data_IF_060303855753
#
_entry.id   IF_060303855753
#
_cell.length_a   1.000
_cell.length_b   1.000
_cell.length_c   1.000
_cell.angle_alpha   90.00
_cell.angle_beta   90.00
_cell.angle_gamma   90.00
#
_symmetry.space_group_name_H-M   'P 1'
#
loop_
_entity.id
_entity.type
_entity.pdbx_description
1 polymer ?
#
# COMPACT_ATOMS: atom_id res chain seq x y z
N UNK A 1 73.48 11.86 17.35
CA UNK A 1 74.30 10.71 16.65
C UNK A 1 73.55 10.13 16.30
N UNK A 2 74.01 9.96 15.19
CA UNK A 2 75.34 8.37 14.57
C UNK A 2 74.64 7.18 14.42
N UNK A 3 74.40 6.30 13.70
CA UNK A 3 74.58 6.35 12.15
C UNK A 3 73.93 5.36 11.66
N UNK A 4 73.27 5.08 10.50
CA UNK A 4 74.19 4.13 9.52
C UNK A 4 73.33 3.09 9.06
N UNK A 5 72.39 3.05 7.85
CA UNK A 5 73.08 3.01 6.93
C UNK A 5 73.21 1.50 6.12
N UNK A 6 72.78 1.12 5.19
CA UNK A 6 73.68 -0.19 4.54
C UNK A 6 72.37 -0.72 3.23
N UNK A 7 73.22 -0.69 2.07
CA UNK A 7 72.30 -0.70 1.05
C UNK A 7 72.89 -2.34 -0.01
N UNK A 8 71.64 -2.99 -0.01
CA UNK A 8 71.77 -3.77 -1.41
C UNK A 8 71.85 -5.32 -1.18
N UNK A 9 72.12 -6.39 -1.94
CA UNK A 9 71.39 -6.89 -3.36
C UNK A 9 70.92 -7.75 -3.45
N UNK A 10 70.20 -8.23 -4.89
CA UNK A 10 69.91 -9.79 -5.26
C UNK A 10 68.60 -10.14 -5.52
N UNK A 11 68.90 -10.23 -6.96
CA UNK A 11 67.60 -10.71 -8.23
C UNK A 11 68.10 -12.13 -7.68
N UNK A 12 66.90 -13.05 -7.68
CA UNK A 12 66.70 -14.21 -8.37
C UNK A 12 65.72 -14.29 -9.06
N UNK A 13 65.51 -15.33 -10.26
CA UNK A 13 64.58 -15.78 -11.09
C UNK A 13 63.90 -16.83 -11.25
N UNK A 14 62.28 -16.92 -11.33
CA UNK A 14 62.12 -18.15 -11.50
C UNK A 14 60.44 -18.13 -11.62
N UNK A 15 59.71 -19.21 -11.96
CA UNK A 15 59.21 -19.74 -13.58
C UNK A 15 58.01 -19.03 -13.60
N UNK A 16 57.72 -19.26 -15.30
CA UNK A 16 56.61 -19.60 -15.85
C UNK A 16 55.05 -20.48 -15.44
N UNK A 17 54.22 -19.14 -15.37
CA UNK A 17 53.12 -19.98 -15.36
C UNK A 17 51.50 -19.69 -16.63
N UNK A 18 51.66 -20.05 -17.35
CA UNK A 18 50.66 -19.40 -18.69
C UNK A 18 49.46 -19.57 -18.33
N UNK A 19 48.83 -18.98 -17.50
CA UNK A 19 47.17 -19.29 -17.13
C UNK A 19 46.33 -18.81 -18.40
N UNK A 20 45.60 -19.72 -19.20
CA UNK A 20 44.80 -19.59 -20.26
C UNK A 20 43.38 -18.64 -19.48
N UNK A 21 43.25 -17.15 -19.30
CA UNK A 21 42.28 -16.93 -18.85
C UNK A 21 40.95 -17.00 -19.92
N UNK A 22 40.05 -17.85 -20.13
CA UNK A 22 39.13 -18.45 -20.55
C UNK A 22 38.06 -16.98 -20.57
N UNK A 23 38.26 -16.24 -20.76
CA UNK A 23 37.22 -14.83 -21.12
C UNK A 23 35.67 -15.73 -21.08
N UNK A 24 34.92 -15.71 -20.33
CA UNK A 24 33.36 -15.95 -20.34
C UNK A 24 32.63 -14.87 -20.24
N UNK A 25 32.71 -14.33 -22.29
CA UNK A 25 31.82 -13.18 -22.45
C UNK A 25 30.30 -13.93 -22.24
N UNK A 26 29.80 -13.58 -20.87
CA UNK A 26 28.70 -12.85 -20.61
C UNK A 26 27.80 -12.18 -21.83
N UNK A 27 26.76 -13.41 -22.41
CA UNK A 27 25.66 -12.47 -22.72
C UNK A 27 24.97 -11.71 -21.85
N UNK A 28 25.38 -10.15 -21.51
CA UNK A 28 24.31 -9.44 -20.89
C UNK A 28 23.63 -8.53 -22.18
N UNK A 29 22.13 -9.01 -22.34
CA UNK A 29 21.57 -8.31 -23.26
C UNK A 29 21.59 -6.83 -23.12
N UNK A 30 22.33 -6.38 -24.28
CA UNK A 30 22.48 -4.86 -24.05
C UNK A 30 20.76 -4.63 -24.65
N UNK A 31 20.51 -3.89 -23.92
CA UNK A 31 18.90 -2.79 -23.83
C UNK A 31 19.12 -1.94 -24.75
N UNK A 32 18.77 -1.47 -26.07
CA UNK A 32 19.24 -0.17 -26.17
C UNK A 32 18.19 1.04 -25.78
N UNK A 33 19.15 1.57 -25.03
CA UNK A 33 19.17 3.34 -24.23
C UNK A 33 18.83 4.32 -25.52
N UNK A 34 19.12 3.73 -26.72
CA UNK A 34 18.69 5.15 -27.58
C UNK A 34 17.01 5.28 -27.88
N UNK A 35 16.51 6.86 -28.33
CA UNK A 35 15.22 6.58 -28.92
C UNK A 35 15.23 5.83 -30.47
N UNK A 36 14.28 4.94 -30.23
CA UNK A 36 14.03 3.69 -30.88
C UNK A 36 14.32 4.65 -32.34
N UNK A 37 14.64 4.76 -33.70
CA UNK A 37 14.94 5.04 -34.42
C UNK A 37 14.40 3.85 -35.42
N UNK A 38 13.06 4.39 -35.98
CA UNK A 38 12.26 3.47 -36.93
C UNK A 38 13.21 3.97 -38.20
N UNK A 39 14.12 2.58 -38.78
CA UNK A 39 14.29 2.53 -40.10
C UNK A 39 13.36 1.49 -40.79
N UNK A 40 12.27 2.05 -41.30
CA UNK A 40 11.41 1.23 -41.93
C UNK A 40 11.71 -0.25 -42.37
N UNK A 41 11.80 -1.38 -42.09
CA UNK A 41 11.48 -2.61 -42.65
C UNK A 41 10.75 -3.18 -43.69
N UNK A 42 11.06 -3.18 -44.51
CA UNK A 42 10.40 -4.03 -45.71
C UNK A 42 8.53 -4.70 -45.46
N UNK A 43 8.18 -4.35 -44.30
CA UNK A 43 6.86 -4.81 -43.85
C UNK A 43 5.62 -4.00 -43.85
N UNK A 44 6.05 -2.87 -44.93
CA UNK A 44 5.31 -1.75 -44.79
C UNK A 44 3.87 -1.73 -46.10
N UNK A 45 3.70 -2.71 -45.61
CA UNK A 45 2.01 -3.07 -46.96
C UNK A 45 1.35 -3.52 -46.09
N UNK A 46 1.08 -3.84 -44.68
CA UNK A 46 -0.02 -3.73 -43.57
C UNK A 46 0.62 -2.89 -42.37
N UNK A 47 0.92 -2.52 -42.43
CA UNK A 47 2.07 -1.45 -41.21
C UNK A 47 0.89 -0.78 -39.84
N UNK A 48 0.49 -2.17 -38.81
CA UNK A 48 -0.58 -2.38 -37.78
C UNK A 48 0.21 -1.73 -36.30
N UNK A 49 1.69 -1.56 -37.06
CA UNK A 49 1.86 -0.75 -35.65
C UNK A 49 1.67 0.24 -35.65
N UNK A 50 1.72 1.01 -36.20
CA UNK A 50 0.59 2.47 -36.17
C UNK A 50 -0.60 2.47 -34.43
N UNK A 51 -0.98 1.27 -34.86
CA UNK A 51 -2.67 1.04 -33.85
C UNK A 51 -1.72 0.85 -32.32
N UNK A 52 0.03 -0.01 -32.11
CA UNK A 52 0.09 -0.29 -31.14
C UNK A 52 0.93 0.69 -30.20
N UNK A 53 1.24 1.83 -31.14
CA UNK A 53 1.64 3.17 -30.45
C UNK A 53 0.88 4.10 -31.40
N UNK A 54 0.41 4.89 -29.99
CA UNK A 54 -0.58 5.95 -30.69
C UNK A 54 -0.10 7.30 -30.40
N UNK A 55 -0.52 8.60 -30.97
CA UNK A 55 0.29 9.72 -30.58
C UNK A 55 -0.77 10.08 -29.61
N UNK A 56 -1.06 9.57 -28.59
CA UNK A 56 -1.94 9.95 -27.31
C UNK A 56 -1.57 9.45 -26.17
N UNK A 57 -1.54 10.58 -25.03
CA UNK A 57 -1.06 9.57 -23.48
C UNK A 57 -1.99 9.07 -23.13
N UNK A 58 -1.66 7.83 -22.41
CA UNK A 58 -2.23 6.91 -21.54
C UNK A 58 -1.90 7.15 -20.20
N UNK A 59 -2.84 6.84 -19.05
CA UNK A 59 -2.96 7.32 -17.85
C UNK A 59 -1.21 6.16 -17.53
N UNK A 60 -0.59 6.76 -16.77
CA UNK A 60 0.88 6.47 -16.21
C UNK A 60 1.86 6.90 -17.21
N UNK A 61 1.67 7.53 -18.66
CA UNK A 61 2.69 6.98 -19.23
C UNK A 61 3.51 8.32 -19.21
N UNK A 62 4.69 8.67 -19.58
CA UNK A 62 5.64 9.82 -19.47
C UNK A 62 5.41 11.06 -20.05
N UNK A 63 5.73 12.26 -20.01
CA UNK A 63 5.26 13.30 -20.94
C UNK A 63 6.96 14.18 -20.69
N UNK A 64 7.08 14.52 -22.04
CA UNK A 64 7.79 15.63 -22.38
C UNK A 64 7.19 16.93 -21.86
N UNK A 65 6.05 16.91 -21.86
CA UNK A 65 4.99 18.73 -21.88
C UNK A 65 5.29 19.53 -20.88
N UNK A 66 5.40 18.30 -20.12
CA UNK A 66 5.49 18.92 -18.55
C UNK A 66 7.05 19.18 -17.50
N UNK A 67 6.91 19.75 -16.80
CA UNK A 67 8.30 19.57 -15.85
C UNK A 67 8.35 19.02 -15.43
N UNK A 68 7.58 17.97 -14.46
CA UNK A 68 7.04 16.85 -13.77
C UNK A 68 7.45 15.72 -14.55
N UNK A 69 7.34 15.75 -15.79
CA UNK A 69 7.47 14.23 -16.50
C UNK A 69 5.88 13.50 -16.46
N UNK A 70 4.82 13.90 -15.99
CA UNK A 70 3.70 13.34 -15.88
C UNK A 70 2.73 13.61 -17.17
N UNK A 71 2.10 12.84 -17.40
CA UNK A 71 0.92 12.81 -18.48
C UNK A 71 0.14 13.14 -17.86
N UNK A 72 -0.41 12.51 -16.57
CA UNK A 72 -1.63 12.75 -15.42
C UNK A 72 -1.46 14.38 -14.98
N UNK A 73 -2.34 14.92 -15.23
CA UNK A 73 -2.14 16.02 -14.21
C UNK A 73 -3.29 15.89 -13.12
N UNK A 74 -3.05 16.81 -12.03
CA UNK A 74 -3.50 17.36 -10.98
C UNK A 74 -5.12 18.27 -11.63
N UNK A 75 -5.75 17.89 -10.91
CA UNK A 75 -7.41 18.80 -11.06
C UNK A 75 -7.11 20.17 -10.35
N UNK A 76 -7.12 21.16 -10.75
CA UNK A 76 -7.09 22.51 -9.88
C UNK A 76 -7.92 22.63 -8.62
N UNK A 77 -7.19 23.06 -7.72
CA UNK A 77 -7.93 22.96 -6.40
C UNK A 77 -9.26 23.86 -6.28
N UNK A 78 -10.48 23.53 -5.34
CA UNK A 78 -11.80 23.27 -5.40
C UNK A 78 -12.61 22.69 -6.69
N UNK A 79 -11.64 22.19 -7.50
CA UNK A 79 -12.19 21.31 -8.44
C UNK A 79 -13.42 20.36 -8.25
N UNK A 80 -14.55 20.06 -8.25
CA UNK A 80 -15.86 18.80 -7.68
C UNK A 80 -16.45 18.08 -8.93
N UNK A 81 -15.58 16.93 -8.77
CA UNK A 81 -16.41 15.93 -9.95
C UNK A 81 -18.19 16.00 -9.73
N UNK A 82 -18.22 15.83 -11.11
CA UNK A 82 -19.67 15.41 -11.18
C UNK A 82 -20.43 13.93 -10.72
N UNK A 83 -20.15 13.36 -10.41
CA UNK A 83 -20.38 11.53 -9.89
C UNK A 83 -20.02 11.42 -8.70
N UNK A 84 -19.25 12.62 -7.60
CA UNK A 84 -19.16 12.81 -6.46
C UNK A 84 -20.44 12.35 -5.69
N UNK A 85 -20.39 11.65 -4.54
CA UNK A 85 -21.58 11.24 -4.13
C UNK A 85 -21.59 12.24 -3.25
N UNK A 86 -22.71 13.11 -3.60
CA UNK A 86 -23.15 14.32 -2.83
C UNK A 86 -24.60 13.59 -1.88
N UNK A 87 -24.75 14.15 -0.51
CA UNK A 87 -26.13 13.73 -0.17
C UNK A 87 -25.85 13.97 1.67
N UNK A 88 -26.13 13.38 2.01
CA UNK A 88 -26.11 13.26 3.96
C UNK A 88 -24.77 13.33 4.21
N UNK A 89 -24.68 14.42 4.93
CA UNK A 89 -23.19 14.47 5.72
C UNK A 89 -22.57 12.90 6.84
N UNK A 90 -24.05 12.84 7.43
CA UNK A 90 -23.74 11.65 7.96
C UNK A 90 -23.01 9.95 7.29
N UNK A 91 -23.58 9.79 5.64
CA UNK A 91 -23.00 9.23 4.49
C UNK A 91 -21.41 9.56 4.39
N UNK A 92 -21.44 10.57 3.88
CA UNK A 92 -20.32 11.13 2.66
C UNK A 92 -18.90 11.02 3.86
N UNK A 93 -19.53 12.26 5.04
CA UNK A 93 -18.18 12.79 6.01
C UNK A 93 -17.95 11.86 7.38
N UNK A 94 -19.39 11.25 7.71
CA UNK A 94 -19.53 10.44 8.68
C UNK A 94 -19.90 11.65 10.08
N UNK A 95 -20.11 12.73 9.85
CA UNK A 95 -20.37 13.32 10.71
C UNK A 95 -22.54 13.93 10.66
N UNK A 96 -22.96 14.34 12.03
CA UNK A 96 -24.14 14.85 11.86
C UNK A 96 -24.22 15.77 12.59
N UNK A 97 -24.59 17.07 12.34
CA UNK A 97 -24.64 18.11 13.59
C UNK A 97 -23.92 18.44 13.61
N UNK A 98 -22.55 18.60 13.06
CA UNK A 98 -20.94 19.11 13.59
C UNK A 98 -20.28 18.14 14.41
N UNK A 99 -21.09 17.08 15.26
CA UNK A 99 -20.09 15.80 15.87
C UNK A 99 -19.97 14.83 15.12
N UNK A 100 -19.37 13.79 15.33
CA UNK A 100 -19.40 12.52 14.54
C UNK A 100 -20.30 11.75 14.82
N UNK A 101 -20.72 10.63 13.41
CA UNK A 101 -21.84 9.93 13.38
C UNK A 101 -22.14 9.01 14.71
N UNK A 102 -22.68 8.93 15.26
CA UNK A 102 -22.57 8.04 16.77
C UNK A 102 -23.29 6.78 16.24
N UNK A 103 -23.82 6.56 15.23
CA UNK A 103 -25.02 5.67 14.27
C UNK A 103 -24.25 5.02 13.56
N UNK A 104 -24.08 4.00 12.63
CA UNK A 104 -24.25 3.65 11.07
C UNK A 104 -25.03 4.47 10.18
N UNK A 105 -24.95 5.04 9.41
CA UNK A 105 -26.03 5.74 8.33
C UNK A 105 -26.56 4.67 7.53
N UNK A 106 -25.52 3.72 7.62
CA UNK A 106 -25.96 2.16 6.27
C UNK A 106 -26.54 1.22 7.06
N UNK A 107 -27.52 0.61 6.69
CA UNK A 107 -27.76 -1.32 7.27
C UNK A 107 -26.41 -2.08 8.05
N UNK A 108 -26.28 -2.39 9.14
CA UNK A 108 -25.25 -2.98 9.46
C UNK A 108 -25.46 -4.91 8.77
N UNK A 109 -25.34 -5.54 7.67
CA UNK A 109 -25.64 -6.93 7.54
C UNK A 109 -24.38 -7.59 7.83
N UNK A 110 -24.19 -8.87 7.77
CA UNK A 110 -23.11 -9.64 8.40
C UNK A 110 -22.56 -10.34 6.32
N UNK A 111 -23.43 -9.75 5.75
CA UNK A 111 -22.35 -9.28 4.22
C UNK A 111 -21.81 -8.15 4.33
N UNK A 112 -22.32 -7.05 4.81
CA UNK A 112 -21.67 -6.14 4.94
C UNK A 112 -20.51 -6.07 5.64
N UNK A 113 -20.66 -6.92 7.05
CA UNK A 113 -18.96 -7.12 7.91
C UNK A 113 -18.25 -7.91 7.26
N UNK A 114 -18.72 -8.73 6.64
CA UNK A 114 -17.68 -10.21 5.51
C UNK A 114 -16.89 -8.86 4.39
N UNK A 115 -17.45 -8.43 3.93
CA UNK A 115 -17.54 -7.49 3.24
C UNK A 115 -16.23 -6.64 4.06
N UNK A 116 -16.91 -5.82 4.43
CA UNK A 116 -15.64 -5.08 5.22
C UNK A 116 -14.31 -5.20 6.06
N UNK A 117 -14.55 -7.16 6.78
CA UNK A 117 -13.56 -7.75 6.58
C UNK A 117 -12.80 -7.57 5.71
N UNK A 118 -12.58 -8.25 4.64
CA UNK A 118 -12.12 -8.34 3.09
C UNK A 118 -11.10 -7.06 2.96
N UNK A 119 -12.12 -5.87 3.13
CA UNK A 119 -11.20 -4.80 2.60
C UNK A 119 -10.34 -4.11 3.64
N UNK A 120 -10.07 -4.58 4.71
CA UNK A 120 -9.32 -4.37 5.59
C UNK A 120 -8.66 -5.65 5.86
N UNK A 121 -8.58 -6.83 5.71
CA UNK A 121 -7.16 -6.89 5.22
C UNK A 121 -6.31 -6.74 4.25
N UNK A 122 -7.02 -6.45 3.02
CA UNK A 122 -6.07 -5.59 2.33
C UNK A 122 -5.08 -4.10 2.19
N UNK A 123 -6.35 -3.36 3.00
CA UNK A 123 -5.75 -1.63 3.33
C UNK A 123 -5.22 -1.50 4.79
N UNK A 124 -5.63 -2.25 5.84
CA UNK A 124 -5.69 -1.73 7.30
C UNK A 124 -4.78 -2.78 7.97
N UNK A 125 -5.16 -4.40 7.70
CA UNK A 125 -4.08 -5.49 8.22
C UNK A 125 -2.94 -5.54 8.64
N UNK A 126 -2.22 -4.50 6.82
CA UNK A 126 -1.09 -4.29 7.17
C UNK A 126 0.00 -3.81 8.10
N UNK A 127 -0.77 -2.90 8.61
CA UNK A 127 -0.10 -1.96 9.80
C UNK A 127 -0.83 -2.05 11.57
N UNK A 128 -2.49 -2.21 11.36
CA UNK A 128 -2.95 -2.47 12.10
C UNK A 128 -2.95 -4.37 13.11
N UNK A 129 -2.53 -5.43 12.04
CA UNK A 129 -2.24 -6.65 12.50
C UNK A 129 -4.10 -7.02 11.85
N UNK A 130 -3.78 -7.95 11.24
CA UNK A 130 -5.14 -9.04 11.54
C UNK A 130 -6.09 -9.30 12.13
N UNK A 131 -5.55 -9.18 13.36
CA UNK A 131 -6.16 -9.41 14.99
C UNK A 131 -7.06 -7.46 15.04
N UNK A 132 -6.32 -7.09 14.31
CA UNK A 132 -6.69 -5.97 14.95
C UNK A 132 -6.00 -4.96 16.26
N UNK A 133 -5.09 -5.86 16.69
CA UNK A 133 -4.02 -5.77 17.61
C UNK A 133 -2.84 -4.55 17.52
N UNK A 134 -3.18 -4.12 16.23
CA UNK A 134 -1.54 -3.47 16.11
C UNK A 134 -0.02 -3.88 15.98
N UNK A 135 -0.38 -5.26 15.93
CA UNK A 135 0.82 -6.34 15.61
C UNK A 135 0.67 -7.09 14.02
N UNK A 136 2.08 -6.05 13.44
CA UNK A 136 2.05 -6.82 12.20
C UNK A 136 3.64 -6.62 12.14
N UNK A 137 4.28 -7.19 10.89
CA UNK A 137 5.52 -6.94 10.59
C UNK A 137 5.68 -5.10 10.04
N UNK A 138 5.01 -4.92 9.21
CA UNK A 138 5.25 -3.37 9.14
C UNK A 138 4.63 -2.72 10.51
N UNK A 139 4.37 -3.07 11.55
CA UNK A 139 4.26 -2.22 12.71
C UNK A 139 5.27 -2.29 13.57
N UNK A 140 6.14 -3.52 13.64
CA UNK A 140 7.13 -3.62 14.25
C UNK A 140 8.45 -2.91 13.55
N UNK A 141 8.63 -2.57 12.16
CA UNK A 141 8.82 -1.81 11.98
C UNK A 141 9.16 0.10 11.80
N UNK A 142 7.97 -0.24 12.30
CA UNK A 142 7.71 1.51 12.37
C UNK A 142 8.18 2.43 13.94
N UNK A 143 9.68 2.49 13.46
CA UNK A 143 10.34 2.91 14.73
C UNK A 143 9.68 4.16 15.26
N UNK A 144 9.19 5.25 14.73
CA UNK A 144 8.76 6.65 15.50
C UNK A 144 7.32 6.38 16.56
N UNK A 145 6.49 5.39 15.86
CA UNK A 145 5.21 5.30 16.27
C UNK A 145 4.40 4.30 15.79
N UNK A 146 4.33 3.10 16.34
CA UNK A 146 3.18 1.85 15.96
C UNK A 146 1.67 2.62 16.00
N UNK A 147 0.89 1.79 14.96
CA UNK A 147 -0.43 1.56 15.37
C UNK A 147 -0.98 1.21 16.45
N UNK A 148 -1.80 2.08 16.83
CA UNK A 148 -3.22 1.59 17.76
C UNK A 148 -3.51 0.29 17.63
N UNK A 149 -3.44 -0.51 18.63
CA UNK A 149 -4.79 -1.60 18.95
C UNK A 149 -6.34 -0.80 18.49
N UNK A 150 -6.92 -1.59 17.23
CA UNK A 150 -7.98 -1.26 17.03
C UNK A 150 -9.08 -2.04 17.82
N UNK A 151 -8.64 -2.88 18.71
CA UNK A 151 -9.24 -3.89 19.89
C UNK A 151 -9.45 -3.19 21.00
N UNK A 152 -8.89 -2.22 21.25
CA UNK A 152 -8.58 -1.44 22.42
C UNK A 152 -10.19 -0.71 22.86
N UNK A 153 -10.27 -1.13 24.26
CA UNK A 153 -11.28 -0.04 25.01
C UNK A 153 -11.59 1.44 24.47
N UNK A 154 -10.41 2.30 24.48
CA UNK A 154 -10.58 3.50 23.92
C UNK A 154 -11.25 3.41 22.12
N UNK A 155 -10.60 2.95 21.82
CA UNK A 155 -10.23 3.10 20.31
C UNK A 155 -11.91 2.53 19.84
N UNK A 156 -12.47 1.44 20.83
CA UNK A 156 -13.86 0.95 20.45
C UNK A 156 -15.01 1.94 20.75
N UNK A 157 -14.60 2.71 22.07
CA UNK A 157 -15.11 3.69 22.64
C UNK A 157 -15.81 5.11 21.62
N UNK A 158 -14.59 5.18 20.64
CA UNK A 158 -15.26 6.07 19.54
C UNK A 158 -16.15 6.14 18.17
N UNK A 159 -17.34 7.03 18.66
CA UNK A 159 -18.14 7.00 17.17
C UNK A 159 -18.02 6.53 16.29
N UNK A 160 -18.69 5.65 15.52
CA UNK A 160 -18.41 4.71 13.95
C UNK A 160 -17.75 6.06 13.48
N UNK A 161 -18.59 7.18 13.24
CA UNK A 161 -17.92 8.22 12.14
C UNK A 161 -16.57 8.61 12.62
N UNK A 162 -16.06 8.85 13.95
CA UNK A 162 -14.83 9.21 14.03
C UNK A 162 -13.87 8.02 13.15
N UNK A 163 -14.21 7.18 13.49
CA UNK A 163 -13.09 6.18 12.66
C UNK A 163 -13.52 6.34 11.02
N UNK A 164 -14.42 6.09 10.73
CA UNK A 164 -14.96 7.00 9.07
C UNK A 164 -13.70 8.16 8.74
N UNK A 165 -13.81 9.40 9.34
CA UNK A 165 -12.92 9.92 9.38
C UNK A 165 -11.57 10.62 9.68
N UNK A 166 -11.08 9.30 10.39
CA UNK A 166 -9.73 9.18 10.17
C UNK A 166 -9.50 7.93 8.95
N UNK A 167 -10.22 7.24 8.20
CA UNK A 167 -9.91 6.82 6.86
C UNK A 167 -10.07 7.40 6.24
N UNK A 168 -10.73 8.58 6.46
CA UNK A 168 -10.68 9.66 5.02
C UNK A 168 -9.91 10.74 4.78
N UNK A 169 -9.31 11.14 5.53
CA UNK A 169 -8.84 12.47 6.46
C UNK A 169 -6.91 12.25 7.06
N UNK A 170 -7.37 10.41 7.44
CA UNK A 170 -5.92 10.41 7.97
C UNK A 170 -5.49 10.60 9.83
N UNK A 171 -4.69 10.42 10.50
CA UNK A 171 -4.53 10.70 11.50
C UNK A 171 -3.35 10.40 12.10
N UNK A 172 -2.57 11.43 12.61
CA UNK A 172 -1.11 11.31 12.89
C UNK A 172 -0.19 11.28 11.85
N UNK A 173 0.43 9.76 11.63
CA UNK A 173 1.40 9.22 10.93
C UNK A 173 0.25 8.44 10.14
N UNK A 174 -0.99 8.38 10.37
CA UNK A 174 -1.55 7.19 9.61
C UNK A 174 -2.32 8.10 8.11
N UNK A 175 -1.77 8.17 7.07
CA UNK A 175 -2.18 8.93 5.45
C UNK A 175 -3.71 8.59 5.40
N UNK A 176 -4.25 9.44 4.90
CA UNK A 176 -5.52 9.58 3.81
C UNK A 176 -5.40 7.88 2.99
N UNK A 177 -6.54 7.65 3.40
CA UNK A 177 -6.65 6.10 2.40
C UNK A 177 -8.32 6.82 1.09
N UNK A 178 -8.58 7.97 1.71
CA UNK A 178 -9.53 7.86 0.97
C UNK A 178 -9.09 8.36 -0.93
N UNK A 179 -8.18 8.29 -1.80
CA UNK A 179 -8.25 8.24 -2.82
C UNK A 179 -8.31 6.71 -3.24
N UNK A 180 -7.83 5.84 -2.53
CA UNK A 180 -8.32 4.45 -2.59
C UNK A 180 -9.22 3.24 -2.05
N UNK A 181 -9.99 4.22 -1.70
CA UNK A 181 -11.30 3.06 -0.33
C UNK A 181 -12.40 3.87 -1.06
N UNK A 182 -13.46 3.30 -1.75
CA UNK A 182 -14.71 4.11 -2.36
C UNK A 182 -15.44 4.10 -0.73
N UNK A 183 -16.56 4.96 -0.87
CA UNK A 183 -17.03 5.34 0.20
C UNK A 183 -17.99 3.95 0.92
N UNK A 184 -18.56 3.33 0.20
CA UNK A 184 -19.56 1.70 1.10
C UNK A 184 -18.28 1.57 1.38
N UNK A 185 -17.07 1.14 0.99
CA UNK A 185 -16.00 0.17 1.77
C UNK A 185 -15.75 0.88 2.84
N UNK A 186 -15.66 2.28 2.88
CA UNK A 186 -14.96 2.82 4.67
C UNK A 186 -16.24 2.16 5.40
N UNK A 187 -16.86 2.40 5.04
CA UNK A 187 -18.57 2.27 6.09
C UNK A 187 -18.35 0.56 6.41
N UNK A 188 -18.29 -0.33 5.67
CA UNK A 188 -17.84 -1.74 5.28
C UNK A 188 -16.40 -2.32 6.43
N UNK A 189 -15.83 -1.60 6.23
CA UNK A 189 -14.31 -1.08 7.26
C UNK A 189 -14.63 -1.17 8.70
N UNK A 190 -15.58 0.32 8.51
CA UNK A 190 -15.71 0.56 9.74
C UNK A 190 -16.62 -0.08 11.11
N UNK A 191 -17.63 -0.95 9.86
CA UNK A 191 -18.57 -2.18 10.64
C UNK A 191 -17.61 -3.09 11.28
N UNK A 192 -16.98 -3.45 10.21
CA UNK A 192 -16.06 -4.53 10.67
C UNK A 192 -15.28 -4.60 12.10
N UNK A 193 -14.48 -3.21 12.60
CA UNK A 193 -13.46 -3.10 13.39
C UNK A 193 -14.40 -2.99 14.08
N UNK A 194 -15.49 -2.65 14.57
CA UNK A 194 -16.78 -2.49 15.48
C UNK A 194 -16.89 -3.85 15.67
N UNK A 195 -17.12 -4.66 14.91
CA UNK A 195 -17.50 -6.05 15.07
C UNK A 195 -16.22 -6.70 16.04
N UNK A 196 -15.07 -6.33 15.50
CA UNK A 196 -13.51 -6.91 15.36
C UNK A 196 -13.49 -6.95 17.19
N UNK A 197 -13.56 -5.64 17.47
CA UNK A 197 -13.56 -5.28 19.16
C UNK A 197 -14.75 -6.06 20.13
N UNK A 198 -15.75 -6.25 19.22
CA UNK A 198 -16.91 -7.25 20.01
C UNK A 198 -16.75 -8.35 20.52
N UNK A 199 -15.54 -9.17 19.24
CA UNK A 199 -15.44 -10.31 18.91
C UNK A 199 -14.00 -10.56 20.69
N UNK A 200 -13.40 -9.47 20.37
CA UNK A 200 -12.47 -9.83 21.50
C UNK A 200 -12.79 -9.59 22.95
N UNK A 201 -13.86 -8.62 22.89
CA UNK A 201 -14.26 -8.38 24.83
C UNK A 201 -15.62 -9.39 25.09
N UNK A 202 -15.92 -10.82 23.66
CA UNK A 202 -16.51 -11.76 24.01
C UNK A 202 -16.17 -12.45 25.04
N UNK A 203 -17.14 -12.75 26.49
CA UNK A 203 -16.81 -13.81 27.01
C UNK A 203 -16.92 -15.22 26.39
N UNK A 204 -16.20 -16.29 26.14
CA UNK A 204 -16.38 -17.45 25.40
C UNK A 204 -18.05 -18.28 26.36
N UNK A 205 -18.00 -18.03 27.43
CA UNK A 205 -18.86 -18.97 28.35
C UNK A 205 -20.23 -17.96 27.56
N UNK A 206 -20.64 -16.62 27.53
CA UNK A 206 -21.82 -16.46 27.03
C UNK A 206 -22.26 -17.06 25.94
N UNK A 207 -21.47 -17.11 24.88
CA UNK A 207 -21.72 -17.64 24.00
C UNK A 207 -22.40 -19.24 23.49
N UNK A 208 -23.77 -18.88 22.93
CA UNK A 208 -24.52 -20.04 22.59
C UNK A 208 -23.47 -21.48 22.20
N UNK A 209 -24.10 -22.57 22.71
CA UNK A 209 -23.15 -23.67 22.61
C UNK A 209 -22.71 -24.07 21.56
N UNK A 210 -23.32 -24.03 20.24
CA UNK A 210 -22.45 -24.37 19.20
C UNK A 210 -21.45 -23.42 18.33
N UNK A 211 -21.50 -22.25 19.50
CA UNK A 211 -20.67 -20.96 18.86
C UNK A 211 -19.28 -21.59 19.62
N UNK A 212 -19.52 -21.58 21.12
CA UNK A 212 -18.82 -21.76 22.38
C UNK A 212 -17.93 -22.94 21.34
N UNK A 213 -18.48 -24.05 21.43
CA UNK A 213 -17.74 -25.29 20.85
C UNK A 213 -16.61 -25.22 19.85
N UNK A 214 -16.72 -24.56 18.89
CA UNK A 214 -16.20 -23.83 17.96
C UNK A 214 -14.93 -22.82 18.21
N UNK A 215 -15.53 -21.84 18.81
CA UNK A 215 -14.08 -21.04 19.62
C UNK A 215 -12.99 -21.67 20.54
N UNK A 216 -13.91 -22.74 21.16
CA UNK A 216 -12.44 -23.58 21.97
C UNK A 216 -11.80 -24.26 21.31
N UNK A 217 -12.07 -24.61 20.16
CA UNK A 217 -11.64 -25.34 19.07
C UNK A 217 -10.53 -24.72 17.84
N UNK A 218 -10.71 -23.22 17.62
CA UNK A 218 -10.14 -22.15 16.95
C UNK A 218 -9.59 -21.50 17.40
N UNK A 219 -9.86 -21.39 18.74
CA UNK A 219 -8.81 -20.61 19.74
C UNK A 219 -7.22 -21.02 20.18
N UNK A 220 -6.34 -20.61 20.11
CA UNK A 220 -5.25 -21.08 20.93
C UNK A 220 -5.29 -21.12 21.90
#
# INVERSE_FOLDING_TARGET
MRRGGLLSPGRLAAPVALGAALGLAGCEPTVPTGPATDTPGESDLLDLERMLRQHRFVPYQPSELFLDGAAMRRPPEGTVPHDEVTGDPALTRGVVGGAHATRFPIPVTIELVRYGKERYDIFCSACHGVAGDGESEVARNMTQRRPPSLVDARVQAFPPGRIYQVIVEGYGLMRSYAPQIPLRERWAIVAYVKALGRSRAADLDALPPPLRERARKELP
#
